data_IF_426447481159
#
_entry.id   IF_426447481159
#
_cell.length_a   1.000
_cell.length_b   1.000
_cell.length_c   1.000
_cell.angle_alpha   90.00
_cell.angle_beta   90.00
_cell.angle_gamma   90.00
#
_symmetry.space_group_name_H-M   'P 1'
#
loop_
_entity.id
_entity.type
_entity.pdbx_description
1 polymer ?
#
# COMPACT_ATOMS: atom_id res chain seq x y z
N UNK A 1 -17.91 4.71 -65.82
CA UNK A 1 -16.95 4.04 -65.35
C UNK A 1 -17.54 3.45 -64.24
N UNK A 2 -17.49 2.43 -63.86
CA UNK A 2 -17.67 1.26 -62.08
C UNK A 2 -16.54 1.75 -61.53
N UNK A 3 -16.50 1.45 -60.48
CA UNK A 3 -17.28 0.70 -59.00
C UNK A 3 -17.97 2.35 -58.65
N UNK A 4 -18.54 2.00 -57.52
CA UNK A 4 -18.83 1.08 -56.36
C UNK A 4 -20.20 0.70 -55.44
N UNK A 5 -20.42 0.27 -54.77
CA UNK A 5 -21.51 -0.04 -53.82
C UNK A 5 -21.38 -0.20 -52.38
N UNK A 6 -21.97 0.28 -51.63
CA UNK A 6 -22.24 -0.65 -50.07
C UNK A 6 -23.00 -0.18 -49.74
N UNK A 7 -24.51 -0.74 -49.61
CA UNK A 7 -25.52 -1.00 -49.01
C UNK A 7 -25.63 -1.07 -47.08
N UNK A 8 -26.33 -0.71 -46.66
CA UNK A 8 -26.16 -0.15 -45.20
C UNK A 8 -27.53 -1.35 -44.87
N UNK A 9 -27.11 -2.76 -43.92
CA UNK A 9 -28.60 -3.42 -43.26
C UNK A 9 -28.53 -3.36 -42.28
N UNK A 10 -29.89 -2.86 -41.69
CA UNK A 10 -30.30 -3.02 -40.34
C UNK A 10 -30.27 -3.75 -39.62
N UNK A 11 -29.25 -4.49 -38.45
CA UNK A 11 -29.59 -5.05 -37.62
C UNK A 11 -30.63 -4.95 -36.65
N UNK A 12 -31.61 -5.93 -36.20
CA UNK A 12 -32.65 -5.74 -34.97
C UNK A 12 -32.29 -6.12 -33.56
N UNK A 13 -32.74 -5.30 -32.54
CA UNK A 13 -31.48 -5.65 -31.26
C UNK A 13 -31.97 -6.88 -30.79
N UNK A 14 -31.18 -7.84 -30.19
CA UNK A 14 -31.69 -9.30 -29.60
C UNK A 14 -32.11 -8.55 -28.05
N UNK A 15 -33.58 -9.60 -27.64
CA UNK A 15 -34.14 -9.26 -26.15
C UNK A 15 -32.87 -10.31 -25.58
N UNK A 16 -32.78 -9.74 -24.25
CA UNK A 16 -31.76 -10.81 -23.13
C UNK A 16 -32.91 -11.19 -22.32
N UNK A 17 -33.66 -12.40 -22.13
CA UNK A 17 -34.16 -12.72 -20.85
C UNK A 17 -33.30 -13.19 -19.89
N UNK A 18 -33.45 -12.75 -18.46
CA UNK A 18 -32.32 -13.24 -17.59
C UNK A 18 -33.59 -14.63 -17.33
N UNK A 19 -32.97 -16.20 -16.84
CA UNK A 19 -33.45 -16.91 -16.39
C UNK A 19 -32.88 -17.36 -14.76
N UNK A 20 -33.53 -16.82 -13.82
CA UNK A 20 -33.30 -17.60 -13.10
C UNK A 20 -33.02 -19.10 -12.67
N UNK A 21 -31.46 -19.38 -11.62
CA UNK A 21 -31.23 -21.01 -11.67
C UNK A 21 -31.93 -21.08 -9.83
N UNK A 22 -32.50 -22.04 -9.66
CA UNK A 22 -32.85 -22.64 -8.65
C UNK A 22 -31.63 -23.26 -8.00
N UNK A 23 -31.73 -22.96 -6.33
CA UNK A 23 -30.55 -23.74 -5.62
C UNK A 23 -31.14 -25.38 -5.29
N UNK A 24 -30.36 -26.24 -5.51
CA UNK A 24 -30.76 -27.34 -5.60
C UNK A 24 -28.96 -28.60 -6.03
N UNK A 25 -28.45 -28.16 -5.85
CA UNK A 25 -27.14 -29.04 -5.60
C UNK A 25 -25.73 -29.39 -5.35
N UNK A 26 -26.04 -29.02 -3.66
CA UNK A 26 -24.46 -29.27 -3.42
C UNK A 26 -24.25 -30.56 -1.74
N UNK A 27 -25.39 -31.20 -1.97
CA UNK A 27 -25.21 -31.94 -0.56
C UNK A 27 -25.02 -33.72 -0.50
N UNK A 28 -24.33 -33.98 -1.96
CA UNK A 28 -23.86 -35.15 -2.68
C UNK A 28 -22.53 -35.38 -2.59
N UNK A 29 -21.89 -35.09 -1.82
CA UNK A 29 -19.95 -35.11 -1.80
C UNK A 29 -19.56 -36.03 -0.72
N UNK A 30 -20.55 -36.33 0.39
CA UNK A 30 -20.80 -36.96 1.83
C UNK A 30 -20.82 -38.66 2.04
N UNK A 31 -20.88 -38.98 1.18
CA UNK A 31 -21.37 -40.66 1.73
C UNK A 31 -20.30 -41.61 0.86
N UNK A 32 -19.66 -42.73 1.86
CA UNK A 32 -19.03 -43.98 0.93
C UNK A 32 -17.52 -43.75 0.68
N UNK A 33 -16.51 -44.50 0.76
CA UNK A 33 -16.68 -45.80 1.09
C UNK A 33 -15.38 -45.65 2.50
N UNK A 34 -15.34 -46.98 3.32
CA UNK A 34 -14.66 -46.94 4.04
C UNK A 34 -13.99 -48.35 4.08
N UNK A 35 -12.84 -49.13 4.38
CA UNK A 35 -12.59 -50.18 5.44
C UNK A 35 -11.34 -50.88 5.38
N UNK A 36 -10.63 -50.90 6.93
CA UNK A 36 -9.54 -50.88 7.18
C UNK A 36 -8.46 -52.16 7.24
N UNK A 37 -6.97 -51.74 7.62
CA UNK A 37 -6.24 -52.55 8.37
C UNK A 37 -5.04 -51.99 9.13
N UNK A 38 -4.65 -52.55 10.53
CA UNK A 38 -3.87 -52.06 11.42
C UNK A 38 -2.49 -52.81 11.60
N UNK A 39 -1.31 -52.50 11.89
CA UNK A 39 -0.84 -51.66 13.16
C UNK A 39 -0.44 -50.22 12.52
N UNK A 40 0.79 -50.33 13.18
CA UNK A 40 1.30 -50.27 14.52
C UNK A 40 2.39 -49.30 15.82
N UNK A 41 2.93 -49.25 16.15
CA UNK A 41 3.50 -48.63 17.89
C UNK A 41 5.29 -48.18 17.81
N UNK A 42 5.99 -47.66 18.31
CA UNK A 42 5.31 -46.18 19.39
C UNK A 42 5.81 -44.99 19.23
N UNK A 43 5.79 -44.10 19.51
CA UNK A 43 6.12 -42.89 20.41
C UNK A 43 7.17 -42.13 19.14
N UNK A 44 6.69 -40.51 18.51
CA UNK A 44 7.59 -39.38 18.72
C UNK A 44 6.86 -38.35 19.76
N UNK A 45 7.80 -37.77 20.07
CA UNK A 45 7.54 -36.30 21.19
C UNK A 45 6.72 -35.67 20.01
N UNK A 46 5.87 -34.59 20.97
CA UNK A 46 5.26 -33.40 20.32
C UNK A 46 5.66 -32.58 20.69
N UNK A 47 6.47 -31.51 19.35
CA UNK A 47 7.03 -30.43 20.04
C UNK A 47 5.36 -29.35 19.82
N UNK A 48 5.01 -28.19 20.35
CA UNK A 48 4.43 -27.16 20.29
C UNK A 48 4.70 -26.28 19.90
N UNK A 49 3.83 -26.06 18.04
CA UNK A 49 4.65 -24.79 17.41
C UNK A 49 4.40 -23.69 18.16
N UNK A 50 5.23 -23.20 19.48
CA UNK A 50 4.98 -21.64 19.90
C UNK A 50 6.47 -20.69 19.65
N UNK A 51 6.41 -20.36 18.69
CA UNK A 51 7.62 -19.06 18.44
C UNK A 51 6.89 -17.59 18.10
N UNK A 52 6.35 -17.40 19.34
CA UNK A 52 5.88 -15.86 19.09
C UNK A 52 5.91 -15.47 20.74
N UNK A 53 6.99 -14.63 21.69
CA UNK A 53 6.44 -13.73 22.49
C UNK A 53 5.28 -12.78 22.41
N UNK A 54 4.32 -12.69 21.75
CA UNK A 54 3.25 -11.82 21.91
C UNK A 54 3.37 -10.92 23.25
N UNK A 55 3.99 -9.84 23.76
CA UNK A 55 3.61 -9.20 24.55
C UNK A 55 2.63 -8.01 24.19
N UNK A 56 1.34 -8.60 24.14
CA UNK A 56 0.47 -8.22 23.74
C UNK A 56 -0.45 -7.20 24.85
N UNK A 57 0.47 -6.19 25.14
CA UNK A 57 0.10 -5.06 25.94
C UNK A 57 -1.08 -4.51 25.68
N UNK A 58 -2.52 -4.86 25.78
CA UNK A 58 -3.43 -4.53 25.28
C UNK A 58 -4.05 -3.35 25.91
N UNK A 59 -3.07 -2.27 25.77
CA UNK A 59 -3.49 -1.35 25.97
C UNK A 59 -4.38 -0.62 25.16
N UNK A 60 -5.22 0.15 25.39
CA UNK A 60 -6.58 0.07 24.21
C UNK A 60 -6.46 0.73 23.02
N UNK A 61 -6.90 0.71 22.09
CA UNK A 61 -6.14 0.90 20.33
C UNK A 61 -6.65 2.76 20.35
N UNK A 62 -5.99 3.49 21.08
CA UNK A 62 -6.27 4.85 21.11
C UNK A 62 -6.32 5.65 20.25
N UNK A 63 -5.66 4.97 18.60
CA UNK A 63 -5.48 5.64 17.38
C UNK A 63 -4.97 4.64 16.78
N UNK A 64 -4.78 5.21 15.19
CA UNK A 64 -4.10 4.35 14.56
C UNK A 64 -2.27 4.72 14.03
N UNK A 65 -1.53 3.81 14.65
CA UNK A 65 -0.19 4.44 14.73
C UNK A 65 0.76 5.24 13.48
N UNK A 66 -0.16 4.72 12.44
CA UNK A 66 0.19 5.81 11.26
C UNK A 66 -0.56 7.33 11.56
N UNK A 67 -1.56 7.60 11.89
CA UNK A 67 -2.46 8.60 12.24
C UNK A 67 -1.50 9.41 13.34
N UNK A 68 -1.01 8.55 14.40
CA UNK A 68 -0.38 9.54 15.20
C UNK A 68 1.09 9.55 15.01
N UNK A 69 1.79 8.77 13.86
CA UNK A 69 2.66 9.21 13.11
C UNK A 69 2.68 10.47 12.66
N UNK A 70 1.98 10.83 11.45
CA UNK A 70 1.49 11.69 10.82
C UNK A 70 1.36 13.33 11.40
N UNK A 71 0.64 12.70 12.70
CA UNK A 71 0.20 14.14 13.68
C UNK A 71 1.31 14.48 14.27
N UNK A 72 2.45 13.67 14.48
CA UNK A 72 3.84 13.84 14.99
C UNK A 72 4.82 14.65 14.31
N UNK A 73 4.55 14.16 13.01
CA UNK A 73 5.19 15.33 11.83
C UNK A 73 4.61 16.43 11.17
N UNK A 74 3.16 16.46 11.56
CA UNK A 74 2.74 18.10 11.24
C UNK A 74 3.22 18.74 12.32
N UNK A 75 3.52 18.10 13.69
CA UNK A 75 3.75 18.95 14.87
C UNK A 75 4.88 20.15 14.89
N UNK A 76 4.47 21.19 15.46
CA UNK A 76 5.38 22.33 15.41
C UNK A 76 5.28 22.58 16.16
N UNK A 77 6.52 23.44 17.04
CA UNK A 77 6.36 23.73 18.05
C UNK A 77 6.04 22.97 19.62
N UNK A 78 5.91 21.96 19.50
CA UNK A 78 5.47 21.06 20.82
C UNK A 78 3.94 21.42 20.57
N UNK A 79 2.87 20.97 20.15
CA UNK A 79 1.30 21.78 19.86
C UNK A 79 0.73 21.14 19.44
N UNK A 80 0.94 19.54 20.14
CA UNK A 80 0.38 18.27 19.76
C UNK A 80 -1.21 18.39 19.65
N UNK A 81 -1.85 18.76 19.98
CA UNK A 81 -3.39 19.14 19.62
C UNK A 81 -4.20 19.75 18.81
N UNK A 82 -3.28 21.36 18.04
CA UNK A 82 -3.11 21.18 16.94
C UNK A 82 -2.84 20.67 15.60
N UNK A 83 -1.57 20.20 15.77
CA UNK A 83 -1.63 19.23 14.93
C UNK A 83 -2.55 18.16 14.78
N UNK A 84 -3.18 17.19 15.75
CA UNK A 84 -4.39 16.71 16.29
C UNK A 84 -5.29 16.47 14.96
N UNK A 85 -6.07 18.22 15.88
CA UNK A 85 -7.25 18.75 14.70
C UNK A 85 -6.75 18.67 13.31
N UNK A 86 -5.63 19.06 12.89
CA UNK A 86 -5.21 19.38 11.65
C UNK A 86 -5.12 17.78 11.02
N UNK A 87 -4.90 16.87 11.61
CA UNK A 87 -5.00 15.47 10.97
C UNK A 87 -6.23 15.18 10.42
N UNK A 88 -7.16 15.43 11.65
CA UNK A 88 -8.59 14.59 11.67
C UNK A 88 -9.48 15.82 10.56
N UNK A 89 -9.10 17.31 10.68
CA UNK A 89 -9.44 17.92 9.03
C UNK A 89 -8.67 16.88 7.77
N UNK A 90 -7.78 16.96 7.25
CA UNK A 90 -6.99 16.10 6.53
C UNK A 90 -7.99 14.77 6.27
N UNK A 91 -8.25 14.23 7.04
CA UNK A 91 -9.18 12.68 7.03
C UNK A 91 -10.67 13.34 6.43
N UNK A 92 -11.23 14.97 7.28
CA UNK A 92 -12.95 15.54 6.49
C UNK A 92 -12.58 15.73 5.54
N UNK A 93 -11.47 16.70 5.03
CA UNK A 93 -11.14 16.80 3.03
C UNK A 93 -10.82 16.10 2.66
N UNK A 94 -10.09 14.83 2.65
CA UNK A 94 -10.19 13.25 2.02
C UNK A 94 -11.77 12.92 1.81
N UNK A 95 -12.53 12.67 3.04
CA UNK A 95 -14.20 12.03 2.92
C UNK A 95 -14.92 13.38 2.05
N UNK A 96 -14.82 14.46 1.89
CA UNK A 96 -15.67 15.32 1.14
C UNK A 96 -15.22 15.16 -0.18
N UNK A 97 -13.80 14.96 -0.60
CA UNK A 97 -13.37 15.22 -2.05
C UNK A 97 -13.42 13.60 -2.21
N UNK A 98 -13.68 12.82 -2.18
CA UNK A 98 -13.85 10.52 -2.31
C UNK A 98 -15.07 10.80 -2.23
N UNK A 99 -15.61 11.05 -0.99
CA UNK A 99 -17.10 9.98 -1.16
C UNK A 99 -17.06 9.00 0.04
N UNK A 100 -15.72 8.19 0.41
CA UNK A 100 -15.62 7.01 0.41
C UNK A 100 -14.94 7.02 2.14
N UNK A 101 -14.58 5.76 2.16
CA UNK A 101 -13.74 6.20 4.09
C UNK A 101 -12.38 6.68 3.45
N UNK A 102 -12.11 7.57 4.53
CA UNK A 102 -10.66 8.30 4.43
C UNK A 102 -9.29 7.64 4.99
N UNK A 103 -9.39 6.73 5.56
CA UNK A 103 -8.49 6.02 6.19
C UNK A 103 -7.76 4.79 5.90
N UNK A 104 -8.50 3.97 4.83
CA UNK A 104 -7.87 2.99 3.92
C UNK A 104 -7.42 3.98 2.45
N UNK A 105 -8.08 5.10 2.39
CA UNK A 105 -7.00 5.80 1.25
C UNK A 105 -6.14 6.61 1.26
N UNK A 106 -6.04 6.75 2.88
CA UNK A 106 -4.89 7.30 3.72
C UNK A 106 -3.47 5.87 3.64
N UNK A 107 -3.74 5.13 3.94
CA UNK A 107 -3.07 3.90 3.82
C UNK A 107 -2.33 3.53 2.65
N UNK A 108 -3.21 3.21 1.82
CA UNK A 108 -2.91 2.90 0.16
C UNK A 108 -2.22 3.94 -0.32
N UNK A 109 -1.94 4.93 -0.09
CA UNK A 109 -1.03 6.40 -0.42
C UNK A 109 0.04 6.20 -0.16
N UNK A 110 0.28 6.11 1.44
CA UNK A 110 1.72 5.71 1.69
C UNK A 110 1.74 4.06 1.17
N UNK A 111 1.28 3.12 1.25
CA UNK A 111 2.32 1.90 0.36
C UNK A 111 2.99 2.52 -0.68
N UNK A 112 2.15 3.42 -1.56
CA UNK A 112 1.90 3.68 -2.86
C UNK A 112 3.45 4.67 -2.99
N UNK A 113 3.53 5.22 -2.29
CA UNK A 113 4.35 6.65 -1.90
C UNK A 113 6.15 5.69 -1.27
N UNK A 114 5.46 4.35 -0.89
CA UNK A 114 7.04 4.21 0.34
C UNK A 114 7.97 3.27 -0.43
N UNK A 115 9.34 3.82 -0.68
CA UNK A 115 10.07 3.47 -1.36
C UNK A 115 10.71 1.63 -0.59
N UNK A 116 10.76 0.66 -1.27
CA UNK A 116 11.77 -0.45 -0.80
C UNK A 116 13.06 -0.29 -0.03
N UNK A 117 14.13 0.46 -1.23
CA UNK A 117 15.10 1.26 -0.91
C UNK A 117 15.64 2.36 -0.83
N UNK A 118 17.20 2.62 -0.16
CA UNK A 118 17.33 3.97 -0.61
C UNK A 118 19.05 4.14 -0.88
N UNK A 119 19.58 4.60 -1.33
CA UNK A 119 20.79 4.94 -2.23
C UNK A 119 21.56 5.78 -0.71
N UNK A 120 22.66 5.35 -0.55
CA UNK A 120 23.71 5.97 0.17
C UNK A 120 25.16 5.92 -0.59
N UNK A 121 25.92 7.36 -0.47
CA UNK A 121 26.95 7.59 -1.09
C UNK A 121 28.22 7.00 -0.15
N UNK A 122 28.77 5.76 -0.45
CA UNK A 122 30.31 5.89 -0.06
C UNK A 122 31.42 5.69 -0.91
N UNK A 123 32.13 6.47 0.16
CA UNK A 123 33.25 6.70 -0.24
C UNK A 123 34.66 5.79 -0.40
N UNK A 124 34.72 5.36 -1.36
CA UNK A 124 36.11 3.95 -1.72
C UNK A 124 37.36 4.85 -2.58
N UNK A 125 38.49 5.08 -1.74
CA UNK A 125 39.72 6.12 -2.27
C UNK A 125 39.18 7.31 -2.53
N UNK A 126 39.39 7.41 -3.76
CA UNK A 126 39.19 8.96 -4.45
C UNK A 126 37.42 9.26 -4.64
N UNK A 127 36.25 8.12 -4.97
CA UNK A 127 35.60 7.92 -5.78
C UNK A 127 34.80 7.76 -4.83
N UNK A 128 33.39 8.80 -5.07
CA UNK A 128 32.44 8.17 -4.12
C UNK A 128 31.35 7.53 -5.23
N UNK A 129 30.69 6.51 -4.59
CA UNK A 129 30.08 5.33 -5.29
C UNK A 129 28.67 5.20 -4.48
N UNK A 130 27.62 5.47 -5.57
CA UNK A 130 26.29 4.92 -4.80
C UNK A 130 25.97 3.43 -4.51
N UNK A 131 25.83 3.65 -2.70
CA UNK A 131 25.51 2.26 -2.94
C UNK A 131 23.92 1.87 -2.33
N UNK A 132 23.10 1.13 -3.00
CA UNK A 132 21.77 1.13 -2.63
C UNK A 132 22.12 0.04 -1.65
N UNK A 133 20.98 0.66 -0.10
CA UNK A 133 20.46 -0.39 0.48
C UNK A 133 18.81 -0.66 1.14
N UNK A 134 18.51 -1.75 1.54
CA UNK A 134 17.02 -1.75 2.07
C UNK A 134 16.57 -1.06 2.93
N UNK A 135 15.38 -1.11 2.90
CA UNK A 135 14.68 -0.29 4.24
C UNK A 135 13.64 -1.32 5.00
N UNK A 136 13.97 -0.94 6.39
CA UNK A 136 12.71 -1.61 7.16
C UNK A 136 11.54 -0.75 6.91
N UNK A 137 10.39 -1.69 7.28
CA UNK A 137 9.31 -1.34 7.31
C UNK A 137 8.81 0.56 7.86
N UNK A 138 9.36 0.84 9.34
CA UNK A 138 9.52 1.85 9.58
C UNK A 138 10.18 3.28 9.06
N UNK A 139 11.02 2.89 7.98
CA UNK A 139 11.68 3.62 7.52
C UNK A 139 11.27 4.17 6.46
N UNK A 140 10.85 2.94 5.53
CA UNK A 140 9.73 3.29 4.52
C UNK A 140 8.39 4.01 4.46
N UNK A 141 7.43 3.77 5.81
CA UNK A 141 6.30 4.78 5.74
C UNK A 141 6.78 6.22 6.54
N UNK A 142 8.31 6.78 7.14
CA UNK A 142 8.78 7.72 6.93
C UNK A 142 8.97 8.41 6.32
N UNK A 143 9.91 7.50 5.29
CA UNK A 143 10.10 8.20 3.88
C UNK A 143 8.25 8.66 3.00
N UNK A 144 8.03 7.87 2.70
CA UNK A 144 6.56 8.12 2.26
C UNK A 144 6.00 9.21 3.05
N UNK A 145 5.87 9.57 4.43
CA UNK A 145 5.13 10.57 4.81
C UNK A 145 5.86 12.10 4.64
N UNK A 146 6.96 11.57 4.60
CA UNK A 146 8.09 13.42 4.64
C UNK A 146 8.15 13.41 3.14
N UNK A 147 8.19 12.48 2.00
CA UNK A 147 7.63 13.39 0.64
C UNK A 147 6.36 13.37 0.61
N UNK A 148 5.31 12.88 0.84
CA UNK A 148 3.89 13.16 0.75
C UNK A 148 3.96 14.83 1.11
N UNK A 149 4.14 15.39 2.56
CA UNK A 149 4.19 16.51 3.15
C UNK A 149 5.16 17.16 2.21
N UNK A 150 6.54 17.27 2.18
CA UNK A 150 6.97 17.96 0.60
C UNK A 150 6.51 18.23 -0.36
N UNK A 151 5.83 17.77 -0.94
CA UNK A 151 4.89 17.46 -2.27
C UNK A 151 3.51 18.21 -1.89
N UNK A 152 2.72 17.94 -0.78
CA UNK A 152 1.38 18.61 -0.56
C UNK A 152 1.88 20.52 -0.09
N UNK A 153 3.03 20.51 0.02
CA UNK A 153 3.77 22.01 0.25
C UNK A 153 3.91 22.77 -0.94
N UNK A 154 4.09 22.13 -2.02
CA UNK A 154 3.94 22.84 -3.58
C UNK A 154 3.03 22.43 -4.38
N UNK A 155 1.44 22.30 -3.53
CA UNK A 155 0.45 22.21 -4.32
C UNK A 155 -0.44 23.58 -3.78
N UNK A 156 -1.32 24.31 -4.62
CA UNK A 156 -2.13 25.31 -4.41
C UNK A 156 -3.28 25.08 -3.13
N UNK A 157 -3.23 25.53 -2.74
CA UNK A 157 -4.55 25.61 -1.86
C UNK A 157 -3.84 26.50 -0.43
N UNK A 158 -4.91 27.13 0.63
CA UNK A 158 -4.55 28.34 1.54
C UNK A 158 -4.21 27.37 2.82
N UNK A 159 -5.16 26.49 2.48
CA UNK A 159 -4.57 25.35 4.49
C UNK A 159 -4.23 24.28 3.88
N UNK A 160 -2.73 23.63 4.88
CA UNK A 160 -1.76 22.35 4.85
C UNK A 160 -3.15 21.53 5.07
N UNK A 161 -4.38 21.63 5.34
CA UNK A 161 -5.48 20.08 5.28
C UNK A 161 -6.00 19.81 4.06
N UNK A 162 -6.32 20.91 3.45
CA UNK A 162 -6.89 21.06 1.46
C UNK A 162 -5.69 20.59 1.06
N UNK A 163 -4.57 21.00 0.77
CA UNK A 163 -3.23 20.40 0.40
C UNK A 163 -3.17 19.59 0.71
N UNK A 164 -2.84 19.07 1.52
CA UNK A 164 -1.96 17.74 2.04
C UNK A 164 -3.37 16.17 1.58
N UNK A 165 -4.61 16.33 1.71
CA UNK A 165 -5.74 15.56 1.28
C UNK A 165 -5.91 15.42 -0.64
N UNK A 166 -5.50 16.59 -0.80
CA UNK A 166 -5.23 16.49 -2.25
C UNK A 166 -3.96 16.02 -3.22
N UNK A 167 -2.72 15.89 -2.18
CA UNK A 167 -2.08 15.17 -2.46
C UNK A 167 -2.26 13.94 -2.11
N UNK A 168 -2.83 12.90 -1.47
CA UNK A 168 -3.03 11.82 -0.86
C UNK A 168 -3.86 11.25 -2.16
N UNK A 169 -4.90 11.97 -2.66
CA UNK A 169 -5.95 11.85 -3.51
C UNK A 169 -4.89 11.72 -4.85
N UNK A 170 -3.85 12.49 -5.19
CA UNK A 170 -2.99 11.99 -6.43
C UNK A 170 -2.24 11.11 -6.61
N UNK A 171 -1.64 10.90 -5.24
CA UNK A 171 -0.48 9.72 -4.89
C UNK A 171 -1.27 8.66 -5.30
N UNK A 172 -2.58 8.23 -4.92
CA UNK A 172 -3.84 7.06 -5.33
C UNK A 172 -4.07 7.16 -6.78
N UNK A 173 -4.03 8.18 -7.67
CA UNK A 173 -3.92 8.73 -9.08
C UNK A 173 -3.16 8.09 -9.85
N UNK A 174 -1.74 7.76 -9.11
CA UNK A 174 -0.65 7.94 -9.83
C UNK A 174 0.27 9.32 -10.58
N UNK A 175 -0.43 10.69 -10.09
CA UNK A 175 -0.07 11.75 -10.21
C UNK A 175 0.45 12.77 -9.17
N UNK A 176 2.03 12.15 -8.35
CA UNK A 176 2.32 12.91 -7.72
C UNK A 176 3.64 13.29 -7.37
N UNK A 177 4.27 14.19 -7.22
CA UNK A 177 5.65 14.21 -6.99
C UNK A 177 6.41 13.71 -6.39
N UNK A 178 5.83 12.63 -4.95
CA UNK A 178 6.44 12.00 -4.00
C UNK A 178 6.32 10.26 -4.71
N UNK A 179 5.86 10.25 -5.92
CA UNK A 179 5.95 8.82 -6.63
C UNK A 179 6.83 9.25 -7.85
N UNK A 180 7.16 10.20 -8.17
CA UNK A 180 8.32 10.80 -9.21
C UNK A 180 9.75 10.33 -8.11
N UNK A 181 9.79 10.64 -7.19
CA UNK A 181 11.18 10.81 -6.14
C UNK A 181 11.40 8.91 -5.88
N UNK A 182 9.81 8.23 -5.58
CA UNK A 182 9.97 6.91 -5.34
C UNK A 182 10.84 6.42 -6.75
N UNK A 183 10.30 6.58 -7.63
CA UNK A 183 10.78 6.14 -8.76
C UNK A 183 12.19 6.60 -9.23
N UNK A 184 12.61 7.93 -9.09
CA UNK A 184 13.88 8.23 -9.22
C UNK A 184 15.22 7.34 -8.13
N UNK A 185 14.59 7.50 -7.18
CA UNK A 185 15.14 6.64 -6.07
C UNK A 185 15.49 5.00 -6.57
N UNK A 186 14.21 4.58 -7.15
CA UNK A 186 14.32 3.09 -7.45
C UNK A 186 15.51 3.15 -8.82
N UNK A 187 15.03 3.74 -9.62
CA UNK A 187 16.03 3.43 -11.10
C UNK A 187 17.23 3.81 -10.52
N UNK A 188 17.86 4.83 -9.63
CA UNK A 188 19.06 4.90 -9.71
C UNK A 188 19.66 3.54 -8.86
N UNK A 189 18.83 3.35 -7.59
CA UNK A 189 19.52 1.86 -7.31
C UNK A 189 19.27 0.61 -8.13
N UNK A 190 18.70 0.53 -9.15
CA UNK A 190 18.70 -0.44 -10.03
C UNK A 190 19.39 -0.23 -11.07
N UNK A 191 20.41 0.78 -11.34
CA UNK A 191 21.55 1.12 -12.00
C UNK A 191 22.97 0.31 -11.50
N UNK A 192 22.92 0.69 -9.90
CA UNK A 192 23.90 0.82 -9.13
C UNK A 192 23.87 -0.42 -7.91
N UNK A 193 22.78 -1.93 -8.78
CA UNK A 193 22.60 -2.95 -7.96
C UNK A 193 24.08 -3.46 -7.89
N UNK A 194 24.83 -4.14 -8.73
CA UNK A 194 26.12 -4.07 -8.57
C UNK A 194 27.14 -3.74 -7.54
N UNK A 195 27.19 -2.30 -6.90
CA UNK A 195 27.44 -1.73 -6.03
C UNK A 195 27.35 -2.05 -4.27
N UNK A 196 26.55 -3.09 -4.32
CA UNK A 196 26.09 -4.09 -3.18
C UNK A 196 27.23 -4.75 -2.64
N UNK A 197 28.16 -4.85 -1.45
CA UNK A 197 29.10 -5.29 -1.17
C UNK A 197 28.32 -6.95 -0.62
N UNK A 198 28.64 -7.91 -0.80
CA UNK A 198 28.10 -8.82 -0.50
C UNK A 198 29.60 -8.87 0.41
N UNK A 199 29.12 -8.85 1.48
CA UNK A 199 29.67 -9.27 3.24
C UNK A 199 29.98 -10.56 2.94
N UNK A 200 31.24 -11.17 2.86
CA UNK A 200 31.38 -12.44 3.37
C UNK A 200 31.29 -12.43 4.77
N UNK A 201 30.16 -13.11 5.44
CA UNK A 201 30.02 -13.55 6.65
C UNK A 201 31.22 -15.13 6.74
#
# INVERSE_FOLDING_TARGET
MLPCLRHAASVPPRRICIRAFSGADFQRILSQTLDPIAQSTPVETSPQPSPSIQHEVEIPPSDDPLLHYLTSCIMRRGRRARASRTTSKVLLYLHTLTRAPPLPIFRKAIEMASPAVRVVNNKTGAKVIPTPLPLSEKQRTRYAVEWILAASDSKPGITLEERLARELIAVVKGKSSALDKKEAVHRTAMVNRGNIRATRM
#
